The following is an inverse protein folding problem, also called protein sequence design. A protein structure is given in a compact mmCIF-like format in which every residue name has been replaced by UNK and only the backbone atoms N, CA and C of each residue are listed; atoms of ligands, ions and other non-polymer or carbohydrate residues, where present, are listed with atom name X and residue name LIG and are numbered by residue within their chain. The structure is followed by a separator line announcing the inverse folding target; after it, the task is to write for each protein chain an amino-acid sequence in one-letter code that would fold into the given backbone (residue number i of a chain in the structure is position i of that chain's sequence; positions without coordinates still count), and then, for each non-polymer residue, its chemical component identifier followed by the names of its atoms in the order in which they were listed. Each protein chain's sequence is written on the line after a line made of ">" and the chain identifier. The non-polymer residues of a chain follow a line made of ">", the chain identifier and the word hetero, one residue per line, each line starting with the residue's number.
data_IF_881634626856
#
_entry.id   IF_881634626856
#
_cell.length_a   1.000
_cell.length_b   1.000
_cell.length_c   1.000
_cell.angle_alpha   90.00
_cell.angle_beta   90.00
_cell.angle_gamma   90.00
#
_symmetry.space_group_name_H-M   'P 1'
#
loop_
_entity.id
_entity.type
_entity.pdbx_description
1 polymer ?
#
# COMPACT_ATOMS: atom_id res chain seq x y z
N UNK A 1 -2.80 20.13 -1.92
CA UNK A 1 -1.97 18.47 -1.18
C UNK A 1 -1.06 18.84 0.18
N UNK A 2 -2.28 18.67 1.49
CA UNK A 2 -1.50 18.95 2.41
C UNK A 2 -0.54 18.00 3.60
N UNK A 3 0.02 17.51 4.26
CA UNK A 3 0.46 16.74 5.13
C UNK A 3 -0.23 16.27 6.06
N UNK A 4 -0.43 14.92 6.47
CA UNK A 4 -1.40 14.31 7.58
C UNK A 4 -2.49 13.63 6.68
N UNK A 5 -2.72 13.70 5.04
CA UNK A 5 -3.58 12.45 4.34
C UNK A 5 -3.40 11.42 4.82
N UNK A 6 -4.48 10.87 4.63
CA UNK A 6 -5.16 9.41 5.86
C UNK A 6 -6.13 8.79 5.40
N UNK A 7 -5.76 7.45 4.67
CA UNK A 7 -6.63 6.34 4.47
C UNK A 7 -6.29 4.97 4.76
N UNK A 8 -7.19 4.50 5.19
CA UNK A 8 -6.66 2.78 5.42
C UNK A 8 -8.00 2.18 4.25
N UNK A 9 -6.80 1.01 3.85
CA UNK A 9 -7.19 0.08 3.05
C UNK A 9 -7.32 -1.22 4.29
N UNK A 10 -8.70 -2.18 3.25
CA UNK A 10 -8.91 -3.34 4.46
C UNK A 10 -9.03 -4.83 3.29
N UNK A 11 -8.48 -5.68 3.67
CA UNK A 11 -8.54 -7.26 2.94
C UNK A 11 -8.54 -8.65 3.41
N UNK A 12 -9.30 -8.93 3.38
CA UNK A 12 -9.52 -10.49 3.79
C UNK A 12 -8.61 -10.93 2.88
N UNK A 13 -8.03 -12.11 3.81
CA UNK A 13 -6.83 -13.02 3.53
C UNK A 13 -7.78 -14.67 2.88
N UNK A 14 -7.42 -14.64 1.46
CA UNK A 14 -8.49 -15.61 1.19
C UNK A 14 -6.96 -16.27 0.29
N UNK A 15 -7.22 -17.14 -0.39
CA UNK A 15 -6.16 -18.28 -1.26
C UNK A 15 -5.57 -17.61 -2.09
N UNK A 16 -6.12 -16.76 -2.79
CA UNK A 16 -5.54 -15.67 -3.57
C UNK A 16 -4.81 -14.69 -3.38
N UNK A 17 -4.55 -14.48 -2.47
CA UNK A 17 -3.46 -13.56 -1.18
C UNK A 17 -2.30 -13.63 -0.65
N UNK A 18 -2.54 -15.38 -0.58
CA UNK A 18 -0.91 -16.10 0.44
C UNK A 18 -0.16 -16.17 -0.53
N UNK A 19 1.17 -16.49 0.57
CA UNK A 19 2.45 -16.73 0.00
C UNK A 19 2.47 -17.31 -1.06
N UNK A 20 1.41 -18.46 -0.90
CA UNK A 20 2.12 -19.54 -2.14
C UNK A 20 1.45 -19.12 -3.42
N UNK A 21 0.34 -18.77 -3.11
CA UNK A 21 -0.35 -18.19 -4.34
C UNK A 21 0.14 -17.13 -4.97
N UNK A 22 0.98 -16.57 -4.48
CA UNK A 22 1.37 -15.18 -5.06
C UNK A 22 3.33 -15.83 -5.24
N UNK A 23 3.89 -16.58 -4.50
CA UNK A 23 4.76 -17.51 -5.18
C UNK A 23 5.90 -16.73 -4.60
N UNK A 24 5.95 -15.90 -3.17
CA UNK A 24 6.49 -15.55 -2.58
C UNK A 24 7.51 -16.51 -1.25
N UNK A 25 6.89 -17.40 -1.08
CA UNK A 25 6.61 -18.62 0.03
C UNK A 25 5.93 -19.82 -0.42
N UNK A 26 6.00 -20.98 0.38
CA UNK A 26 5.09 -22.33 0.47
C UNK A 26 4.32 -22.29 1.49
N UNK A 27 3.78 -21.05 2.23
CA UNK A 27 2.78 -20.99 3.23
C UNK A 27 1.34 -20.53 2.56
N UNK A 28 -0.26 -21.15 3.28
CA UNK A 28 -1.26 -20.04 3.11
C UNK A 28 -1.68 -19.13 4.21
N UNK A 29 -0.76 -18.71 4.75
CA UNK A 29 -0.71 -17.16 4.77
C UNK A 29 -0.87 -15.88 4.05
N UNK A 30 -1.06 -14.69 5.03
CA UNK A 30 -0.80 -13.70 3.89
C UNK A 30 0.02 -13.36 3.53
N UNK A 31 0.41 -13.16 1.89
CA UNK A 31 1.49 -12.75 1.80
C UNK A 31 2.23 -10.98 1.84
N UNK A 32 3.66 -11.44 2.26
CA UNK A 32 4.29 -10.21 2.17
C UNK A 32 3.84 -9.35 0.49
N UNK A 33 3.82 -9.84 -0.55
CA UNK A 33 3.64 -9.01 -1.44
C UNK A 33 2.01 -8.30 -1.88
N UNK A 34 1.49 -9.23 -0.98
CA UNK A 34 -0.13 -8.81 -0.77
C UNK A 34 -0.23 -7.92 0.43
N UNK A 35 0.65 -7.28 1.63
CA UNK A 35 0.73 -6.21 2.61
C UNK A 35 1.15 -5.23 1.50
N UNK A 36 2.37 -5.59 1.00
CA UNK A 36 2.88 -4.18 0.17
C UNK A 36 1.83 -3.34 -0.84
N UNK A 37 0.87 -4.76 -1.39
CA UNK A 37 0.10 -4.10 -2.43
C UNK A 37 -1.23 -3.58 -1.42
N UNK A 38 -1.51 -3.57 -0.70
CA UNK A 38 -2.71 -3.52 0.70
C UNK A 38 -2.00 -1.73 0.98
N UNK A 39 -0.68 -1.91 1.48
CA UNK A 39 -0.11 -0.63 1.74
C UNK A 39 0.31 0.45 0.58
N UNK A 40 0.32 -0.08 -0.74
CA UNK A 40 0.23 1.16 -1.60
C UNK A 40 -1.19 1.24 -1.68
N UNK A 41 -1.90 0.44 -1.58
CA UNK A 41 -2.84 1.12 -1.82
C UNK A 41 -3.74 1.97 -0.95
N UNK A 42 -3.13 1.56 -0.12
CA UNK A 42 -3.84 3.00 1.35
C UNK A 42 -3.23 4.07 0.93
N UNK A 43 -2.15 4.34 0.31
CA UNK A 43 -1.35 5.86 0.25
C UNK A 43 -1.74 6.27 -1.08
N UNK A 44 -2.38 5.18 -2.01
CA UNK A 44 -2.62 5.87 -3.53
C UNK A 44 -4.21 6.66 -2.69
N UNK A 45 -4.90 6.09 -2.30
CA UNK A 45 -6.21 6.66 -1.85
C UNK A 45 -6.14 7.27 -1.18
N UNK A 46 -5.37 8.01 0.22
CA UNK A 46 -5.19 8.81 0.90
C UNK A 46 -5.11 10.03 0.05
N UNK A 47 -4.23 9.97 -1.28
CA UNK A 47 -4.18 11.38 -1.44
C UNK A 47 -5.05 11.54 -3.33
N UNK A 48 -5.80 10.42 -3.04
CA UNK A 48 -6.51 10.24 -4.88
C UNK A 48 -7.26 11.64 -4.57
N UNK A 49 -8.31 11.93 -3.43
CA UNK A 49 -9.10 13.39 -3.58
C UNK A 49 -8.71 14.71 -3.71
N UNK A 50 -6.92 14.63 -3.67
CA UNK A 50 -6.33 16.01 -3.56
C UNK A 50 -5.76 15.90 -5.16
N UNK A 51 -5.57 15.05 -6.06
CA UNK A 51 -4.81 15.10 -7.56
C UNK A 51 -5.94 15.90 -8.23
N UNK A 52 -4.78 16.59 -8.92
CA UNK A 52 -5.57 17.13 -10.20
C UNK A 52 -5.84 16.09 -11.33
N UNK A 53 -6.99 16.77 -11.57
CA UNK A 53 -8.02 16.38 -13.02
C UNK A 53 -6.98 15.26 -14.09
N UNK A 54 -7.31 13.91 -14.13
CA UNK A 54 -6.18 13.17 -15.22
C UNK A 54 -5.19 12.49 -14.69
N UNK A 55 -4.53 12.75 -13.20
CA UNK A 55 -3.37 12.93 -13.06
C UNK A 55 -4.13 11.20 -11.71
N UNK A 56 -2.98 10.26 -11.51
CA UNK A 56 -2.51 9.31 -10.75
C UNK A 56 -1.31 9.38 -9.47
N UNK A 57 -1.13 8.51 -8.68
CA UNK A 57 0.12 8.12 -8.61
C UNK A 57 0.87 6.88 -8.92
N UNK A 58 2.18 7.09 -8.68
CA UNK A 58 2.62 5.49 -9.03
C UNK A 58 4.14 5.51 -7.82
N UNK A 59 4.07 4.36 -7.52
CA UNK A 59 4.97 3.73 -6.42
C UNK A 59 5.96 3.12 -7.15
N UNK A 60 7.47 4.47 -6.51
CA UNK A 60 8.37 3.76 -6.76
C UNK A 60 9.47 3.45 -5.64
N UNK A 61 9.16 3.48 -4.28
CA UNK A 61 10.37 2.71 -3.48
C UNK A 61 9.55 2.11 -2.18
N UNK A 62 9.12 1.50 -2.06
CA UNK A 62 8.82 0.48 -0.62
C UNK A 62 9.89 -0.41 0.07
N UNK A 63 10.12 0.01 1.55
CA UNK A 63 11.02 -0.55 2.51
C UNK A 63 9.72 -1.15 3.78
N UNK A 64 9.44 -1.99 4.14
CA UNK A 64 8.54 -2.86 4.74
C UNK A 64 8.96 -3.93 6.02
N UNK A 65 8.37 -4.11 6.94
CA UNK A 65 8.54 -5.18 7.44
C UNK A 65 7.01 -5.89 7.76
N UNK A 66 7.22 -7.15 7.90
CA UNK A 66 6.15 -8.34 7.64
C UNK A 66 6.34 -8.82 9.42
N UNK A 67 6.43 -8.84 10.44
CA UNK A 67 6.71 -9.26 11.71
C UNK A 67 5.49 -10.61 12.37
N UNK A 68 4.31 -10.47 11.33
CA UNK A 68 3.37 -11.78 12.39
C UNK A 68 2.71 -11.93 10.94
N UNK A 69 2.38 -13.27 10.84
CA UNK A 69 1.56 -13.89 9.31
C UNK A 69 -0.03 -13.61 10.16
N UNK A 70 -0.54 -13.53 9.43
CA UNK A 70 -1.90 -13.49 9.37
C UNK A 70 -2.50 -14.54 8.40
N UNK A 71 -3.38 -15.37 9.06
CA UNK A 71 -4.16 -16.71 8.32
C UNK A 71 -5.66 -16.47 7.27
N UNK A 72 -5.78 -17.35 7.04
CA UNK A 72 -6.82 -17.34 5.83
C UNK A 72 -8.07 -17.09 6.43
N UNK A 73 -8.99 -15.95 6.38
CA UNK A 73 -10.13 -15.84 7.06
C UNK A 73 -9.90 -14.11 7.58
N UNK A 74 -8.65 -14.11 8.30
CA UNK A 74 -8.25 -12.62 8.94
C UNK A 74 -8.90 -11.14 8.45
N UNK A 75 -8.94 -10.42 8.69
CA UNK A 75 -9.18 -8.82 7.78
C UNK A 75 -7.64 -8.27 8.63
N UNK A 76 -7.33 -8.02 7.10
CA UNK A 76 -5.69 -7.52 7.20
C UNK A 76 -6.20 -5.49 6.49
N UNK A 77 -6.01 -4.64 7.74
CA UNK A 77 -5.59 -3.48 7.68
C UNK A 77 -4.61 -2.90 7.45
N UNK A 78 -4.29 -1.71 6.16
CA UNK A 78 -3.27 -0.97 6.17
C UNK A 78 -3.86 0.43 6.18
N UNK A 79 -3.30 1.55 6.91
CA UNK A 79 -3.27 3.00 7.32
C UNK A 79 -2.30 3.58 6.79
N UNK A 80 -2.42 4.30 5.60
CA UNK A 80 -1.38 5.08 5.02
C UNK A 80 -1.22 6.68 5.62
N UNK A 81 -0.08 7.50 5.87
CA UNK A 81 -0.30 9.03 6.57
C UNK A 81 0.89 9.46 5.95
N UNK A 82 0.41 10.33 4.60
CA UNK A 82 1.11 11.57 3.73
C UNK A 82 2.15 12.05 5.02
N UNK A 83 3.55 11.88 5.01
CA UNK A 83 4.20 12.65 6.17
C UNK A 83 4.73 14.00 5.39
N UNK A 84 4.91 13.73 3.78
CA UNK A 84 5.82 14.61 3.47
C UNK A 84 5.45 14.70 1.65
N UNK A 85 5.55 16.08 1.08
CA UNK A 85 5.32 16.63 -0.37
C UNK A 85 6.61 17.70 -0.42
N UNK A 86 7.16 16.68 -1.70
CA UNK A 86 8.19 18.00 -2.39
C UNK A 86 7.98 17.64 -3.54
N UNK A 87 7.16 18.47 -4.54
CA UNK A 87 6.37 18.85 -5.77
C UNK A 87 6.23 17.36 -6.44
N UNK A 88 6.31 16.58 -6.43
CA UNK A 88 5.29 15.36 -7.49
C UNK A 88 6.06 14.62 -6.32
N UNK A 89 6.82 14.61 -5.64
CA UNK A 89 7.14 12.87 -4.68
C UNK A 89 6.66 13.16 -3.35
N UNK A 90 5.93 12.39 -3.40
CA UNK A 90 5.06 11.72 -1.76
C UNK A 90 5.85 11.05 -0.92
N UNK A 91 5.83 11.01 0.24
CA UNK A 91 6.02 9.94 0.77
C UNK A 91 5.49 9.87 2.25
N UNK A 92 5.32 8.55 2.40
CA UNK A 92 4.14 8.14 3.26
C UNK A 92 5.46 6.68 4.21
N UNK A 93 4.36 6.76 5.31
CA UNK A 93 4.04 5.67 6.30
C UNK A 93 3.00 5.12 6.50
N UNK A 94 3.32 4.12 6.57
CA UNK A 94 2.34 2.93 6.66
C UNK A 94 1.91 1.97 8.15
N UNK A 95 1.24 1.48 8.56
CA UNK A 95 1.35 0.85 9.44
C UNK A 95 0.05 -0.48 9.02
N UNK A 96 0.12 -1.55 8.99
CA UNK A 96 -0.43 -2.63 8.66
C UNK A 96 -1.11 -3.32 10.42
N UNK A 97 -2.14 -3.65 10.45
CA UNK A 97 -2.69 -4.47 11.59
C UNK A 97 -3.84 -5.78 11.32
N UNK A 98 -4.17 -6.35 11.43
CA UNK A 98 -4.82 -7.22 11.78
C UNK A 98 -6.02 -7.39 13.57
N UNK A 99 -6.57 -8.55 13.47
CA UNK A 99 -7.48 -8.56 14.88
C UNK A 99 -6.49 -8.63 15.71
N UNK A 100 -5.16 -9.30 15.76
CA UNK A 100 -3.82 -9.47 16.90
C UNK A 100 -3.15 -8.15 17.23
N UNK A 101 -2.79 -7.13 16.19
CA UNK A 101 -2.27 -6.23 16.26
C UNK A 101 -1.54 -5.93 15.12
N UNK A 102 -0.08 -5.53 15.16
CA UNK A 102 0.05 -5.07 14.02
C UNK A 102 0.81 -6.14 13.88
N UNK A 103 1.08 -6.37 12.24
CA UNK A 103 1.15 -7.04 11.44
C UNK A 103 2.96 -6.50 10.58
N UNK A 104 2.73 -5.09 10.19
CA UNK A 104 3.30 -4.43 9.10
C UNK A 104 4.02 -3.19 9.34
N UNK A 105 5.10 -2.87 8.75
CA UNK A 105 4.93 -1.59 8.88
C UNK A 105 6.23 -0.82 7.55
N UNK A 106 5.33 -0.05 7.03
CA UNK A 106 6.63 0.62 5.90
C UNK A 106 6.63 2.15 5.62
N UNK A 107 8.05 2.33 5.25
CA UNK A 107 8.23 3.98 4.18
C UNK A 107 7.61 3.82 3.02
N UNK A 108 6.89 4.23 2.54
CA UNK A 108 6.70 4.30 0.46
C UNK A 108 6.42 5.74 0.59
N UNK A 109 6.98 5.57 -1.12
CA UNK A 109 7.36 6.59 -2.21
C UNK A 109 6.40 6.74 -3.31
N UNK A 110 5.78 7.95 -3.57
CA UNK A 110 5.10 7.66 -4.85
C UNK A 110 5.12 8.94 -5.53
N UNK A 111 4.76 8.88 -7.01
CA UNK A 111 5.29 10.02 -7.76
C UNK A 111 3.43 10.54 -8.17
N UNK A 112 3.38 11.30 -8.20
CA UNK A 112 2.21 11.93 -9.13
C UNK A 112 2.51 12.15 -10.44
N UNK A 113 1.83 11.32 -11.54
CA UNK A 113 1.78 11.24 -12.68
C UNK A 113 0.36 11.76 -13.55
N UNK A 114 1.05 12.29 -14.38
CA UNK A 114 -0.66 12.41 -15.78
C UNK A 114 -0.73 10.80 -16.10
N UNK A 115 -2.16 10.50 -16.27
CA UNK A 115 -2.62 9.06 -16.63
C UNK A 115 -1.66 9.04 -17.98
N UNK A 116 -2.24 9.73 -19.04
CA UNK A 116 -2.11 9.46 -20.40
C UNK A 116 -0.35 9.77 -20.82
N UNK A 117 0.35 10.49 -19.99
CA UNK A 117 1.69 10.74 -20.51
C UNK A 117 2.92 10.00 -20.26
N UNK A 118 2.11 9.15 -18.68
CA UNK A 118 2.62 8.11 -17.98
C UNK A 118 2.38 6.81 -19.16
N UNK A 119 1.20 6.41 -19.49
CA UNK A 119 1.32 5.56 -20.49
C UNK A 119 1.73 5.13 -21.88
N UNK A 120 1.70 6.96 -21.67
CA UNK A 120 2.09 6.92 -23.61
C UNK A 120 3.77 6.51 -23.79
N UNK A 121 4.84 6.26 -22.65
CA UNK A 121 6.00 5.97 -22.47
C UNK A 121 6.42 4.43 -22.55
N UNK A 122 5.30 3.78 -22.43
CA UNK A 122 5.52 1.99 -22.78
C UNK A 122 5.24 1.83 -24.07
#
# INVERSE_FOLDING_TARGET
>A
MEKGLVYTSKVKVTQANTALALGSGDMEVFATPALVALMENAAMKAVQPELPEGSTTVGAFIETTHVKPSALGEEVSATAVLENVEGRKLAFKVTASDTKGVVGEATHIRYIVDRERFMSKL
#
